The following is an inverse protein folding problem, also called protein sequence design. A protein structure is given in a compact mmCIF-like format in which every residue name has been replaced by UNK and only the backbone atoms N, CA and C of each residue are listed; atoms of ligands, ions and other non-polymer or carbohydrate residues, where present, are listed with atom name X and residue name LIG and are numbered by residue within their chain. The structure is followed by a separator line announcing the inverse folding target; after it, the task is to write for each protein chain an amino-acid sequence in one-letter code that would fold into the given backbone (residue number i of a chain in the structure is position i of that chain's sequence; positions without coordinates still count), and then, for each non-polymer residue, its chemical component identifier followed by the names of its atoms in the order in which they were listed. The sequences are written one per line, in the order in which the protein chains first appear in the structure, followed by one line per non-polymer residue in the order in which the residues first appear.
data_IF_219166817838
#
_entry.id   IF_219166817838
#
_cell.length_a   1.000
_cell.length_b   1.000
_cell.length_c   1.000
_cell.angle_alpha   90.00
_cell.angle_beta   90.00
_cell.angle_gamma   90.00
#
_symmetry.space_group_name_H-M   'P 1'
#
loop_
_entity.id
_entity.type
_entity.pdbx_description
1 polymer ?
#
# COMPACT_ATOMS: atom_id res chain seq x y z
N UNK A 1 -1.93 2.42 22.81
CA UNK A 1 -3.46 2.44 22.43
C UNK A 1 -4.72 3.60 22.69
N UNK A 2 -5.09 4.43 21.97
CA UNK A 2 -5.92 5.41 22.32
C UNK A 2 -7.01 5.42 23.26
N UNK A 3 -7.64 4.21 23.71
CA UNK A 3 -8.24 3.84 24.31
C UNK A 3 -8.19 2.81 25.51
N UNK A 4 -8.83 3.08 26.69
CA UNK A 4 -8.37 1.72 27.70
C UNK A 4 -9.50 0.75 28.18
N UNK A 5 -10.28 1.28 27.37
CA UNK A 5 -11.82 0.64 28.04
C UNK A 5 -12.70 0.30 26.53
N UNK A 6 -13.33 -0.63 26.39
CA UNK A 6 -14.32 -0.86 25.31
C UNK A 6 -15.06 0.94 24.96
N UNK A 7 -16.02 1.18 26.06
CA UNK A 7 -16.78 2.02 26.09
C UNK A 7 -16.03 3.40 25.53
N UNK A 8 -14.55 3.51 26.14
CA UNK A 8 -14.19 4.94 25.88
C UNK A 8 -13.84 4.74 24.60
N UNK A 9 -13.22 3.56 23.73
CA UNK A 9 -12.86 2.76 22.05
C UNK A 9 -14.78 3.21 21.00
N UNK A 10 -15.00 3.22 22.19
CA UNK A 10 -16.86 3.36 21.34
C UNK A 10 -17.43 4.52 21.23
N UNK A 11 -17.06 5.60 22.44
CA UNK A 11 -17.31 7.15 22.68
C UNK A 11 -16.10 7.32 21.40
N UNK A 12 -15.05 7.15 21.40
CA UNK A 12 -14.24 7.78 20.06
C UNK A 12 -14.63 7.26 18.89
N UNK A 13 -15.01 6.46 18.75
CA UNK A 13 -15.06 5.80 17.25
C UNK A 13 -16.40 6.24 16.63
N UNK A 14 -17.26 6.60 17.53
CA UNK A 14 -18.54 7.04 17.26
C UNK A 14 -18.25 8.78 16.97
N UNK A 15 -17.36 9.48 18.08
CA UNK A 15 -17.65 10.45 17.57
C UNK A 15 -16.37 11.08 16.52
N UNK A 16 -15.69 10.44 16.49
CA UNK A 16 -14.41 10.73 15.59
C UNK A 16 -14.29 9.99 14.36
N UNK A 17 -15.09 8.84 13.71
CA UNK A 17 -15.13 8.22 12.74
C UNK A 17 -16.37 8.26 12.23
N UNK A 18 -17.61 8.89 12.74
CA UNK A 18 -18.65 8.72 12.47
C UNK A 18 -19.42 7.71 12.10
N UNK A 19 -19.31 6.58 12.50
CA UNK A 19 -19.96 5.45 12.80
C UNK A 19 -20.83 4.80 13.71
N UNK A 20 -21.32 3.73 13.66
CA UNK A 20 -22.45 3.59 15.00
C UNK A 20 -21.56 1.77 14.77
N UNK A 21 -20.94 1.49 15.96
CA UNK A 21 -20.59 0.34 16.49
C UNK A 21 -21.99 -0.51 16.61
N UNK A 22 -21.83 -1.70 16.05
CA UNK A 22 -23.25 -2.99 15.98
C UNK A 22 -22.11 -3.35 16.83
N UNK A 23 -23.13 -4.57 17.37
CA UNK A 23 -22.77 -5.70 18.62
C UNK A 23 -23.06 -6.79 17.29
N UNK A 24 -22.06 -7.86 17.56
CA UNK A 24 -22.67 -8.47 16.52
C UNK A 24 -21.93 -10.38 17.10
N UNK A 25 -22.45 -11.08 16.99
CA UNK A 25 -22.13 -12.51 17.25
C UNK A 25 -20.90 -12.70 16.74
N UNK A 26 -19.36 -12.32 16.39
CA UNK A 26 -18.72 -12.96 15.63
C UNK A 26 -18.43 -14.64 15.26
N UNK A 27 -17.86 -15.05 14.22
CA UNK A 27 -17.32 -16.22 13.91
C UNK A 27 -16.85 -16.72 15.48
N UNK A 28 -16.73 -18.04 15.85
CA UNK A 28 -15.79 -18.23 17.11
C UNK A 28 -14.64 -18.37 16.42
N UNK A 29 -14.04 -18.20 15.26
CA UNK A 29 -12.57 -18.35 14.68
C UNK A 29 -11.84 -17.06 14.17
N UNK A 30 -12.55 -16.09 14.31
CA UNK A 30 -12.39 -14.73 13.93
C UNK A 30 -11.28 -14.04 14.77
N UNK A 31 -10.94 -14.23 15.66
CA UNK A 31 -10.11 -14.06 16.81
C UNK A 31 -8.43 -14.36 16.19
N UNK A 32 -8.35 -15.50 16.23
CA UNK A 32 -7.73 -16.45 15.80
C UNK A 32 -7.30 -16.21 14.07
N UNK A 33 -8.14 -15.94 13.41
CA UNK A 33 -7.91 -15.61 12.13
C UNK A 33 -7.22 -14.13 12.14
N UNK A 34 -7.29 -13.44 12.80
CA UNK A 34 -7.20 -12.21 12.93
C UNK A 34 -5.52 -12.10 13.66
N UNK A 35 -5.15 -12.60 14.38
CA UNK A 35 -4.08 -13.06 15.16
C UNK A 35 -3.10 -13.50 13.72
N UNK A 36 -3.70 -14.80 13.51
CA UNK A 36 -2.85 -15.62 12.22
C UNK A 36 -2.28 -14.38 11.26
N UNK A 37 -2.90 -13.49 10.62
CA UNK A 37 -3.22 -12.67 10.04
C UNK A 37 -2.17 -11.93 9.84
N UNK A 38 -1.73 -11.24 11.44
CA UNK A 38 -0.69 -9.94 12.11
C UNK A 38 0.05 -10.34 12.08
N UNK A 39 0.55 -12.07 12.49
CA UNK A 39 1.88 -13.26 12.70
C UNK A 39 2.37 -13.40 11.19
N UNK A 40 1.36 -13.22 10.13
CA UNK A 40 2.00 -13.50 8.82
C UNK A 40 1.79 -14.90 8.43
N UNK A 41 0.98 -15.69 9.86
CA UNK A 41 0.81 -17.57 9.44
C UNK A 41 0.06 -17.67 8.24
N UNK A 42 -1.14 -16.82 8.18
CA UNK A 42 -2.23 -17.10 7.62
C UNK A 42 -3.36 -15.60 6.56
N UNK A 43 -3.18 -15.48 5.37
CA UNK A 43 -4.08 -14.64 4.75
C UNK A 43 -5.67 -14.99 5.09
N UNK A 44 -6.43 -13.66 5.68
CA UNK A 44 -7.39 -14.17 5.74
C UNK A 44 -8.46 -13.18 3.85
N UNK A 45 -9.28 -14.21 3.40
CA UNK A 45 -10.15 -13.85 2.58
C UNK A 45 -11.41 -12.82 3.28
N UNK A 46 -11.47 -12.02 2.36
CA UNK A 46 -12.73 -10.71 2.51
C UNK A 46 -13.67 -11.08 1.16
N UNK A 47 -15.03 -11.30 1.82
CA UNK A 47 -16.40 -11.45 0.77
C UNK A 47 -16.21 -9.60 0.68
N UNK A 48 -16.45 -9.51 -0.49
CA UNK A 48 -16.38 -7.85 -1.40
C UNK A 48 -17.41 -7.73 -2.56
N UNK A 49 -18.72 -8.73 -2.49
CA UNK A 49 -18.88 -9.31 -3.77
C UNK A 49 -20.04 -7.88 -3.57
N UNK A 50 -20.48 -7.31 -2.29
CA UNK A 50 -21.41 -6.16 -1.99
C UNK A 50 -20.92 -4.49 -2.65
N UNK A 51 -19.41 -4.63 -3.30
CA UNK A 51 -18.84 -3.63 -3.68
C UNK A 51 -18.81 -3.39 -5.25
N UNK A 52 -18.92 -2.37 -6.26
CA UNK A 52 -19.07 -2.15 -7.64
C UNK A 52 -17.88 -2.95 -7.90
N UNK A 53 -17.51 -4.01 -9.30
CA UNK A 53 -16.76 -4.29 -9.71
C UNK A 53 -15.42 -4.10 -10.00
N UNK A 54 -15.43 -2.63 -9.98
CA UNK A 54 -14.01 -1.54 -10.02
C UNK A 54 -13.53 -1.60 -8.61
N UNK A 55 -14.10 -1.64 -7.64
CA UNK A 55 -13.75 -1.22 -6.04
C UNK A 55 -13.53 -2.26 -5.98
N UNK A 56 -14.12 -3.75 -6.21
CA UNK A 56 -13.91 -5.06 -5.90
C UNK A 56 -12.10 -5.10 -6.29
N UNK A 57 -11.75 -4.75 -7.99
CA UNK A 57 -10.18 -5.19 -9.06
C UNK A 57 -9.15 -4.13 -8.09
N UNK A 58 -9.96 -2.92 -7.52
CA UNK A 58 -9.10 -2.02 -7.03
C UNK A 58 -8.49 -3.06 -5.49
N UNK A 59 -9.30 -3.10 -4.63
CA UNK A 59 -9.08 -3.47 -3.63
C UNK A 59 -8.14 -4.93 -3.70
N UNK A 60 -8.75 -5.50 -4.62
CA UNK A 60 -8.10 -7.42 -5.09
C UNK A 60 -6.34 -6.78 -5.16
N UNK A 61 -6.56 -5.94 -5.90
CA UNK A 61 -5.02 -5.39 -6.24
C UNK A 61 -4.06 -5.07 -5.13
N UNK A 62 -4.94 -4.45 -4.46
CA UNK A 62 -4.39 -3.56 -3.41
C UNK A 62 -3.80 -4.43 -2.40
N UNK A 63 -4.53 -5.95 -2.05
CA UNK A 63 -4.03 -6.94 -1.04
C UNK A 63 -2.79 -7.34 -1.58
N UNK A 64 -2.92 -7.47 -2.91
CA UNK A 64 -1.33 -7.95 -3.71
C UNK A 64 0.20 -7.23 -2.60
N UNK A 65 -0.05 -6.08 -2.45
CA UNK A 65 1.47 -5.23 -2.23
C UNK A 65 1.42 -5.94 -0.88
N UNK A 66 3.10 -6.29 -0.68
CA UNK A 66 3.57 -6.94 0.33
C UNK A 66 3.99 -6.06 1.38
N UNK A 67 3.87 -6.67 2.89
CA UNK A 67 4.17 -5.20 4.10
C UNK A 67 5.31 -4.98 3.42
N UNK A 68 5.85 -3.86 3.86
CA UNK A 68 7.05 -2.88 3.64
C UNK A 68 7.75 -2.59 2.29
N UNK A 69 6.35 -2.39 1.52
CA UNK A 69 6.78 -2.25 0.32
C UNK A 69 5.24 -1.50 0.01
N UNK A 70 5.55 0.27 -0.91
CA UNK A 70 4.34 0.67 -1.67
C UNK A 70 4.72 0.60 -2.80
N UNK A 71 3.01 1.10 -3.41
CA UNK A 71 2.75 1.57 -4.65
C UNK A 71 1.98 2.56 -5.21
N UNK A 72 2.19 3.29 -6.20
CA UNK A 72 1.33 4.38 -6.40
C UNK A 72 0.04 4.39 -6.97
N UNK A 73 -1.44 5.32 -6.76
CA UNK A 73 -1.96 4.95 -7.53
C UNK A 73 -2.36 4.72 -9.08
N UNK A 74 -1.36 5.23 -9.36
CA UNK A 74 -1.39 4.50 -10.81
C UNK A 74 -0.77 3.37 -11.03
N UNK A 75 -0.11 3.16 -9.98
CA UNK A 75 0.32 1.41 -10.73
C UNK A 75 -1.30 0.49 -10.57
N UNK A 76 -2.21 0.45 -9.46
CA UNK A 76 -3.02 -0.28 -9.39
C UNK A 76 -3.71 0.07 -10.59
N UNK A 77 -4.18 1.31 -10.97
CA UNK A 77 -4.64 1.90 -11.89
C UNK A 77 -4.84 1.22 -13.76
N UNK A 78 -3.21 0.92 -13.37
CA UNK A 78 -2.84 0.29 -14.65
C UNK A 78 -3.09 -1.37 -14.99
N UNK A 79 -2.73 -2.03 -13.39
CA UNK A 79 -2.78 -3.39 -12.94
C UNK A 79 -4.50 -3.74 -13.26
N UNK A 80 -5.02 -2.74 -12.89
CA UNK A 80 -6.64 -3.21 -13.15
C UNK A 80 -7.16 -3.08 -14.33
N UNK A 81 -6.16 -2.53 -15.64
CA UNK A 81 -6.95 -2.43 -16.72
C UNK A 81 -7.10 -1.03 -16.90
N UNK A 82 -7.25 -0.03 -15.94
CA UNK A 82 -8.18 1.14 -16.15
C UNK A 82 -6.55 2.39 -15.91
N UNK A 83 -5.72 2.29 -16.86
CA UNK A 83 -4.14 3.50 -16.34
C UNK A 83 -5.17 4.80 -16.42
N UNK A 84 -6.48 5.28 -16.84
CA UNK A 84 -6.47 6.81 -16.45
C UNK A 84 -7.24 7.26 -15.48
N UNK A 85 -7.43 5.97 -14.67
CA UNK A 85 -8.84 6.12 -13.40
C UNK A 85 -7.96 6.49 -12.01
N UNK A 86 -6.79 6.75 -11.95
CA UNK A 86 -6.08 7.07 -10.71
C UNK A 86 -7.01 7.41 -9.93
N UNK A 87 -7.74 8.88 -10.09
CA UNK A 87 -8.30 9.39 -9.31
C UNK A 87 -9.80 8.21 -8.60
N UNK A 88 -9.96 7.38 -9.25
CA UNK A 88 -11.33 7.07 -9.00
C UNK A 88 -10.68 5.53 -8.29
N UNK A 89 -9.23 5.23 -8.24
CA UNK A 89 -8.49 4.07 -7.66
C UNK A 89 -8.82 5.00 -6.02
N UNK A 90 -8.31 6.14 -5.86
CA UNK A 90 -8.13 6.80 -4.58
C UNK A 90 -9.33 6.93 -4.48
N UNK A 91 -10.76 7.58 -4.54
CA UNK A 91 -12.33 7.05 -3.99
C UNK A 91 -12.40 5.61 -3.85
N UNK A 92 -12.59 4.42 -4.31
CA UNK A 92 -12.29 3.40 -4.10
C UNK A 92 -11.73 2.73 -2.91
N UNK A 93 -10.36 3.31 -2.67
CA UNK A 93 -9.12 3.24 -1.65
C UNK A 93 -9.91 4.03 -0.25
N UNK A 94 -10.37 5.02 -0.52
CA UNK A 94 -10.82 5.69 0.85
C UNK A 94 -11.94 5.22 1.42
N UNK A 95 -12.88 4.46 0.40
CA UNK A 95 -13.93 4.05 0.86
C UNK A 95 -13.86 2.07 0.88
N UNK A 96 -12.13 1.81 1.43
CA UNK A 96 -12.31 0.55 1.83
C UNK A 96 -12.93 0.41 3.17
N UNK A 97 -14.10 -0.77 2.83
CA UNK A 97 -14.54 -1.44 4.00
C UNK A 97 -13.86 -1.92 5.25
N UNK A 98 -12.91 -2.31 5.12
CA UNK A 98 -11.97 -3.55 5.90
C UNK A 98 -10.17 -2.38 6.07
N UNK A 99 -10.38 -1.05 6.49
CA UNK A 99 -8.91 -0.65 6.29
C UNK A 99 -7.96 -1.36 7.16
N UNK A 100 -6.48 -1.29 6.84
CA UNK A 100 -5.22 -2.26 7.68
C UNK A 100 -5.38 -3.65 6.78
N UNK A 101 -6.24 -4.68 7.10
CA UNK A 101 -6.07 -5.57 6.44
C UNK A 101 -6.40 -5.70 5.20
N UNK A 102 -7.02 -4.87 4.18
CA UNK A 102 -6.78 -4.42 2.74
C UNK A 102 -5.81 -3.49 3.11
N UNK A 103 -4.51 -3.37 2.89
CA UNK A 103 -3.73 -2.40 3.45
C UNK A 103 -3.84 -1.11 2.01
N UNK A 104 -4.96 -0.72 2.29
CA UNK A 104 -5.06 1.29 1.30
C UNK A 104 -4.19 2.09 1.56
N UNK A 105 -3.67 1.60 3.25
CA UNK A 105 -1.79 2.59 3.97
C UNK A 105 -0.77 2.37 3.07
N UNK A 106 -0.88 1.41 1.83
CA UNK A 106 0.59 0.58 0.88
C UNK A 106 0.52 1.40 -0.48
N UNK A 107 -0.98 2.15 -0.07
CA UNK A 107 -1.06 3.48 -1.89
C UNK A 107 -0.72 4.44 -1.72
N UNK A 108 0.47 5.15 -2.05
CA UNK A 108 0.73 6.17 -1.82
C UNK A 108 0.61 7.42 -3.43
N UNK A 109 1.16 8.38 -3.44
CA UNK A 109 1.66 9.43 -4.37
C UNK A 109 2.46 9.15 -5.08
N UNK A 110 3.04 9.27 -6.51
CA UNK A 110 4.33 8.86 -6.98
C UNK A 110 5.15 10.14 -6.72
N UNK A 111 4.94 11.43 -6.30
CA UNK A 111 5.84 12.42 -5.85
C UNK A 111 5.73 12.17 -4.16
N UNK A 112 5.78 10.41 -3.50
CA UNK A 112 6.30 10.13 -2.39
C UNK A 112 5.64 11.11 -1.49
N UNK A 113 4.57 12.06 -1.58
CA UNK A 113 3.75 12.49 -0.13
C UNK A 113 2.71 11.34 0.20
N UNK A 114 2.68 11.18 1.10
CA UNK A 114 1.69 10.65 1.68
C UNK A 114 -0.15 11.19 2.02
N UNK A 115 -0.26 10.57 1.25
CA UNK A 115 -1.63 11.33 1.20
C UNK A 115 -2.64 10.38 2.10
N UNK A 116 -4.02 11.23 2.46
CA UNK A 116 -4.74 11.06 3.46
C UNK A 116 -5.62 9.44 3.36
N UNK A 117 -6.01 8.94 4.42
CA UNK A 117 -6.15 7.81 4.85
C UNK A 117 -7.54 7.56 5.95
N UNK A 118 -8.48 6.95 5.55
CA UNK A 118 -9.82 6.46 5.77
C UNK A 118 -9.57 6.05 7.58
N UNK A 119 -8.60 5.28 8.00
CA UNK A 119 -8.31 4.92 9.29
C UNK A 119 -7.15 5.90 10.38
N UNK A 120 -7.98 7.25 10.14
CA UNK A 120 -7.07 8.25 11.31
C UNK A 120 -6.37 9.56 10.58
N UNK A 121 -6.46 9.47 9.06
CA UNK A 121 -5.60 10.61 8.68
C UNK A 121 -4.14 9.92 8.25
N UNK A 122 -3.65 11.54 7.72
CA UNK A 122 -1.74 10.94 6.75
C UNK A 122 -0.69 10.60 7.93
N UNK A 123 -1.03 10.59 9.37
CA UNK A 123 -0.11 10.74 10.09
C UNK A 123 -0.17 9.76 10.76
N UNK A 124 -1.85 8.81 10.54
CA UNK A 124 -1.90 6.81 11.04
C UNK A 124 -1.52 6.51 9.82
N UNK A 125 -1.26 7.26 8.70
CA UNK A 125 -0.67 6.32 7.39
C UNK A 125 0.65 6.00 7.64
N UNK A 126 1.35 7.21 7.88
CA UNK A 126 3.03 7.17 7.90
C UNK A 126 3.45 6.30 9.02
N UNK A 127 2.40 6.43 10.50
CA UNK A 127 2.88 5.31 11.35
C UNK A 127 3.06 3.75 11.17
N UNK A 128 1.80 3.30 10.60
CA UNK A 128 1.71 1.81 9.55
C UNK A 128 2.69 2.03 9.07
N UNK A 129 3.10 2.50 7.75
CA UNK A 129 4.29 2.51 7.28
C UNK A 129 5.28 2.49 7.55
N UNK A 130 5.85 3.36 8.71
CA UNK A 130 7.03 3.14 9.49
C UNK A 130 6.76 1.67 10.49
N UNK A 131 6.03 1.20 10.98
CA UNK A 131 5.88 0.08 11.56
C UNK A 131 6.17 -1.32 10.76
N UNK A 132 5.40 -0.87 9.43
CA UNK A 132 5.87 -2.39 7.98
C UNK A 132 7.27 -2.09 7.71
N UNK A 133 8.00 -1.35 8.17
CA UNK A 133 9.90 -0.81 7.52
C UNK A 133 9.85 -0.08 6.55
N UNK A 134 8.86 0.54 6.29
CA UNK A 134 9.10 1.56 5.04
C UNK A 134 9.95 2.77 5.79
N UNK A 135 11.00 3.33 4.77
CA UNK A 135 12.05 4.02 4.66
C UNK A 135 11.60 5.45 4.39
N UNK A 136 10.04 6.14 5.25
CA UNK A 136 9.61 7.40 4.30
C UNK A 136 10.45 8.26 4.05
N UNK A 137 11.54 8.83 4.92
CA UNK A 137 12.68 9.69 4.72
C UNK A 137 13.42 9.13 3.17
N UNK A 138 13.48 7.99 3.51
CA UNK A 138 14.64 7.85 2.19
C UNK A 138 13.48 7.98 0.99
N UNK A 139 12.24 7.50 0.96
CA UNK A 139 11.75 7.41 -0.16
C UNK A 139 10.78 9.11 -0.57
N UNK A 140 10.75 9.89 0.40
CA UNK A 140 10.53 11.02 0.34
C UNK A 140 11.93 11.72 -0.39
N UNK A 141 12.90 12.26 -0.31
CA UNK A 141 13.84 12.05 -0.48
C UNK A 141 13.83 12.03 -2.20
N UNK A 142 14.15 10.89 -2.44
CA UNK A 142 14.13 10.26 -3.65
C UNK A 142 13.35 11.05 -4.56
N UNK A 143 11.47 10.78 -4.07
CA UNK A 143 10.70 11.35 -4.80
C UNK A 143 10.77 12.85 -5.03
N UNK A 144 11.07 13.88 -3.97
CA UNK A 144 11.49 15.06 -4.23
C UNK A 144 12.60 15.41 -5.68
N UNK A 145 13.55 14.26 -5.74
CA UNK A 145 14.85 14.35 -6.55
C UNK A 145 13.81 14.14 -7.91
N UNK A 146 12.65 13.68 -8.38
CA UNK A 146 12.33 13.20 -9.81
C UNK A 146 12.67 11.82 -9.43
N UNK A 147 13.37 10.94 -8.28
CA UNK A 147 13.72 9.85 -8.71
C UNK A 147 12.45 9.08 -8.62
N UNK A 148 12.37 7.41 -8.98
CA UNK A 148 11.07 7.06 -9.58
C UNK A 148 11.73 5.37 -9.11
N UNK A 149 12.55 4.94 -10.01
CA UNK A 149 12.90 3.43 -10.09
C UNK A 149 14.57 3.79 -9.79
N UNK A 150 14.95 2.44 -9.06
CA UNK A 150 16.04 1.90 -8.64
C UNK A 150 16.82 0.69 -9.58
N UNK A 151 17.72 0.65 -10.49
CA UNK A 151 18.26 -0.08 -10.89
C UNK A 151 19.18 -0.68 -10.37
N UNK A 152 19.19 -2.50 -9.95
CA UNK A 152 20.42 -3.15 -9.83
C UNK A 152 21.60 -3.44 -10.47
N UNK A 153 23.03 -2.69 -11.02
CA UNK A 153 23.83 -2.64 -11.90
C UNK A 153 24.46 -4.09 -11.76
N UNK A 154 24.24 -4.65 -11.31
CA UNK A 154 24.57 -6.71 -12.13
C UNK A 154 23.71 -7.46 -12.55
N UNK A 155 22.09 -7.10 -12.47
CA UNK A 155 20.98 -7.70 -13.00
C UNK A 155 20.06 -7.32 -13.77
N UNK A 156 20.57 -5.73 -14.26
CA UNK A 156 19.73 -4.93 -15.27
C UNK A 156 18.41 -4.68 -14.43
N UNK A 157 18.07 -5.06 -13.94
CA UNK A 157 16.60 -5.09 -13.24
C UNK A 157 16.27 -3.76 -12.28
N UNK A 158 15.63 -2.96 -12.87
CA UNK A 158 14.68 -2.22 -12.48
C UNK A 158 13.66 -2.38 -11.49
N UNK A 159 13.67 -1.51 -10.06
CA UNK A 159 12.10 -1.68 -9.16
C UNK A 159 12.01 -0.62 -8.43
N UNK A 160 10.71 -0.54 -8.14
CA UNK A 160 10.39 0.71 -7.14
C UNK A 160 10.93 0.79 -5.79
N UNK A 161 11.13 1.76 -4.93
CA UNK A 161 12.93 1.81 -4.34
C UNK A 161 11.88 0.95 -3.09
N UNK A 162 10.92 0.51 -2.88
CA UNK A 162 10.70 -0.54 -1.27
C UNK A 162 10.56 -1.78 -1.72
N UNK A 163 11.10 -2.15 -3.30
CA UNK A 163 10.83 -3.21 -3.65
C UNK A 163 11.51 -4.77 -2.49
N UNK A 164 11.47 -5.55 -2.55
CA UNK A 164 11.93 -6.59 -1.50
C UNK A 164 13.58 -7.18 -1.97
N UNK A 165 13.19 -7.36 -3.73
CA UNK A 165 14.77 -7.45 -4.07
C UNK A 165 15.84 -6.58 -4.26
N UNK A 166 15.33 -5.16 -4.11
CA UNK A 166 15.84 -4.05 -4.49
C UNK A 166 16.46 -3.79 -3.06
N UNK A 167 15.76 -3.62 -1.61
CA UNK A 167 16.09 -3.33 -0.49
C UNK A 167 16.91 -4.40 0.29
N UNK A 168 17.44 -5.37 -0.52
CA UNK A 168 18.42 -5.97 -0.01
C UNK A 168 19.85 -5.95 -0.92
N UNK A 169 20.15 -5.58 -1.69
CA UNK A 169 21.00 -5.05 -2.82
C UNK A 169 21.81 -4.12 -1.89
N UNK A 170 23.17 -3.82 -1.84
CA UNK A 170 24.18 -3.11 -0.91
C UNK A 170 23.96 -1.15 -1.62
N UNK A 171 24.26 -0.27 -1.12
CA UNK A 171 23.28 0.96 -1.50
C UNK A 171 24.49 1.31 -3.05
N UNK A 172 25.78 1.35 -3.00
CA UNK A 172 26.38 1.27 -4.34
C UNK A 172 26.48 0.52 -5.11
N UNK A 173 25.68 -0.40 -5.56
CA UNK A 173 24.86 -1.28 -6.40
C UNK A 173 23.93 -0.68 -7.06
N UNK A 174 23.29 0.68 -7.03
CA UNK A 174 22.46 0.80 -7.77
C UNK A 174 22.38 2.48 -8.29
N UNK A 175 21.73 2.30 -9.53
CA UNK A 175 21.45 3.33 -10.61
C UNK A 175 19.80 4.00 -10.23
N UNK A 176 19.74 5.55 -10.11
CA UNK A 176 18.25 5.77 -10.36
C UNK A 176 17.51 6.00 -11.30
N UNK A 177 16.35 6.16 -11.85
CA UNK A 177 15.91 6.59 -12.87
C UNK A 177 14.45 7.56 -12.43
N UNK A 178 14.40 8.38 -13.56
CA UNK A 178 13.12 9.59 -13.30
C UNK A 178 11.61 8.71 -13.19
N UNK A 179 12.37 8.04 -14.50
CA UNK A 179 10.94 7.26 -15.58
C UNK A 179 11.18 5.89 -16.07
N UNK A 180 10.37 4.85 -16.57
CA UNK A 180 10.93 3.85 -17.43
C UNK A 180 11.08 3.83 -18.35
N UNK A 181 11.24 4.95 -19.48
CA UNK A 181 12.04 5.21 -20.48
C UNK A 181 13.27 5.78 -20.52
N UNK A 182 13.64 6.19 -19.22
CA UNK A 182 15.53 6.15 -18.76
C UNK A 182 15.75 4.92 -17.93
N UNK A 183 15.45 4.38 -18.01
CA UNK A 183 15.45 2.97 -17.46
C UNK A 183 16.13 1.78 -18.16
N UNK A 184 14.79 1.97 -19.27
CA UNK A 184 15.10 1.00 -21.02
C UNK A 184 16.19 1.37 -21.49
N UNK A 185 16.26 2.64 -21.84
CA UNK A 185 17.30 3.10 -22.42
C UNK A 185 18.47 2.91 -21.96
N UNK A 186 19.13 2.89 -21.14
CA UNK A 186 20.13 2.91 -19.95
C UNK A 186 19.98 0.97 -20.02
N UNK A 187 19.17 0.39 -20.95
CA UNK A 187 19.50 -1.12 -20.91
C UNK A 187 19.03 -2.14 -19.54
N UNK A 188 18.24 -1.56 -18.62
CA UNK A 188 17.25 -2.24 -17.57
C UNK A 188 16.25 -2.56 -17.91
N UNK A 189 15.77 -3.83 -17.20
CA UNK A 189 14.36 -4.09 -17.55
C UNK A 189 13.25 -4.40 -15.92
N UNK A 190 11.81 -4.36 -16.33
CA UNK A 190 11.49 -4.27 -14.90
C UNK A 190 11.28 -5.37 -13.81
N UNK A 191 11.37 -5.27 -13.14
CA UNK A 191 11.21 -6.18 -11.74
C UNK A 191 9.89 -7.16 -12.28
N UNK A 192 9.78 -8.14 -12.70
CA UNK A 192 8.78 -9.41 -12.16
C UNK A 192 7.32 -9.07 -10.88
N UNK A 193 8.39 -9.17 -10.01
CA UNK A 193 7.49 -8.56 -8.81
C UNK A 193 7.10 -7.89 -8.44
N UNK A 194 7.67 -6.84 -8.46
CA UNK A 194 7.30 -5.39 -8.06
C UNK A 194 6.43 -4.23 -9.38
N UNK A 195 6.73 -5.03 -10.45
CA UNK A 195 5.84 -4.85 -11.64
C UNK A 195 6.00 -3.05 -11.58
N UNK A 196 7.22 -2.56 -11.56
CA UNK A 196 7.61 -0.94 -12.28
C UNK A 196 6.89 -0.43 -13.77
N UNK A 197 6.81 0.73 -13.93
CA UNK A 197 5.97 1.00 -14.81
C UNK A 197 6.16 0.14 -15.92
N UNK A 198 5.43 -0.43 -17.05
CA UNK A 198 5.69 -0.84 -18.44
C UNK A 198 4.42 -0.14 -19.35
N UNK A 199 5.08 0.97 -19.74
CA UNK A 199 4.87 1.91 -20.42
C UNK A 199 3.58 3.31 -19.71
#
# INVERSE_FOLDING_TARGET
MRSKSAAEFEHWFRKDVGRQLVRVEPPRDLAAKIEDQLEGKRRMRFDLRGLTPFSQAVLSKTLEIPRGQVRPYGWIAREIGHPAAVRAVGTALANNPIPYFIPCHRVIRTDGVIGNYGGGGPEAKAQILSLEGVQLKRLQTLARSGLRYEGVRSTKIFCFPTCYHGRRVREGNFVFFHDEAEARAAGYRPCKDCRPAVA
#
